data_IF_377742550099
#
_entry.id   IF_377742550099
#
_cell.length_a   1.000
_cell.length_b   1.000
_cell.length_c   1.000
_cell.angle_alpha   90.00
_cell.angle_beta   90.00
_cell.angle_gamma   90.00
#
_symmetry.space_group_name_H-M   'P 1'
#
loop_
_entity.id
_entity.type
_entity.pdbx_description
1 polymer ?
#
# COMPACT_ATOMS: atom_id res chain seq x y z
N UNK A 1 -5.50 30.51 -9.70
CA UNK A 1 -6.28 29.63 -11.03
C UNK A 1 -7.05 28.32 -10.73
N UNK A 2 -8.91 28.41 -11.09
CA UNK A 2 -9.69 27.24 -10.81
C UNK A 2 -8.85 26.14 -11.49
N UNK A 3 -8.86 25.04 -10.46
CA UNK A 3 -8.16 23.50 -10.89
C UNK A 3 -9.68 23.19 -11.44
N UNK A 4 -9.86 22.52 -12.54
CA UNK A 4 -10.51 22.16 -13.42
C UNK A 4 -10.47 20.43 -13.51
N UNK A 5 -11.28 19.67 -13.57
CA UNK A 5 -10.59 18.13 -14.16
C UNK A 5 -12.12 17.83 -15.39
N UNK A 6 -12.03 17.35 -16.54
CA UNK A 6 -12.90 16.64 -17.41
C UNK A 6 -13.51 15.13 -17.48
N UNK A 7 -14.20 15.28 -17.25
CA UNK A 7 -14.50 13.92 -17.17
C UNK A 7 -15.37 13.31 -18.48
N UNK A 8 -14.85 12.39 -19.55
CA UNK A 8 -14.65 11.80 -20.75
C UNK A 8 -15.11 10.64 -20.92
N UNK A 9 -16.39 10.26 -21.62
CA UNK A 9 -17.26 9.21 -21.83
C UNK A 9 -16.50 8.37 -23.20
N UNK A 10 -15.56 7.80 -23.23
CA UNK A 10 -15.01 7.39 -24.67
C UNK A 10 -15.21 6.17 -25.39
N UNK A 11 -16.68 5.85 -24.64
CA UNK A 11 -17.58 5.30 -25.69
C UNK A 11 -19.16 4.97 -25.31
N UNK A 12 -19.20 6.91 -25.03
CA UNK A 12 -20.52 6.77 -25.27
C UNK A 12 -21.57 7.03 -23.96
N UNK A 13 -20.73 6.08 -23.14
CA UNK A 13 -21.75 5.13 -21.96
C UNK A 13 -20.79 5.43 -20.37
N UNK A 14 -21.72 5.77 -19.34
CA UNK A 14 -20.88 5.90 -18.38
C UNK A 14 -20.24 4.60 -17.55
N UNK A 15 -20.83 3.46 -18.32
CA UNK A 15 -20.10 2.18 -18.14
C UNK A 15 -18.93 1.76 -18.87
N UNK A 16 -18.55 2.51 -19.80
CA UNK A 16 -17.89 1.82 -20.52
C UNK A 16 -15.92 2.54 -20.34
N UNK A 17 -15.80 2.66 -20.99
CA UNK A 17 -14.08 3.81 -20.81
C UNK A 17 -14.49 5.01 -20.02
N UNK A 18 -13.96 5.19 -19.38
CA UNK A 18 -13.91 7.09 -18.93
C UNK A 18 -12.41 7.17 -19.23
N UNK A 19 -12.13 8.94 -19.15
CA UNK A 19 -11.03 9.39 -19.33
C UNK A 19 -11.32 10.41 -18.02
N UNK A 20 -10.14 10.90 -17.26
CA UNK A 20 -10.34 12.17 -16.60
C UNK A 20 -8.78 13.01 -16.87
N UNK A 21 -8.89 14.05 -17.52
CA UNK A 21 -8.38 14.95 -17.25
C UNK A 21 -8.20 16.54 -16.50
N UNK A 22 -6.98 16.49 -16.13
CA UNK A 22 -6.51 17.92 -15.27
C UNK A 22 -6.02 19.00 -15.90
N UNK A 23 -6.38 20.07 -15.31
CA UNK A 23 -5.53 21.22 -15.63
C UNK A 23 -4.13 21.13 -15.56
N UNK A 24 -3.56 20.99 -14.20
CA UNK A 24 -2.61 20.96 -13.04
C UNK A 24 -1.55 19.78 -13.35
N UNK A 25 -2.55 18.74 -14.01
CA UNK A 25 -1.74 17.34 -13.67
C UNK A 25 -1.69 16.74 -15.29
N UNK A 26 -0.12 16.36 -15.90
CA UNK A 26 -0.45 15.92 -17.19
C UNK A 26 -0.09 14.54 -17.60
N UNK A 27 -0.85 13.55 -16.58
CA UNK A 27 -1.53 12.51 -16.40
C UNK A 27 -2.86 12.45 -17.26
N UNK A 28 -3.38 11.54 -17.81
CA UNK A 28 -4.40 10.53 -17.85
C UNK A 28 -4.52 9.88 -17.37
N UNK A 29 -5.55 9.54 -15.87
CA UNK A 29 -6.23 8.77 -15.50
C UNK A 29 -7.36 7.67 -16.68
N UNK A 30 -7.33 6.38 -16.98
CA UNK A 30 -8.48 5.74 -17.49
C UNK A 30 -9.66 4.95 -16.48
N UNK A 31 -10.66 4.97 -16.35
CA UNK A 31 -11.70 4.31 -15.61
C UNK A 31 -11.80 3.37 -16.85
N UNK A 32 -11.74 1.96 -16.64
CA UNK A 32 -11.89 0.47 -17.48
C UNK A 32 -12.60 -0.55 -17.30
N UNK A 33 -14.24 -0.80 -17.89
CA UNK A 33 -14.57 -2.23 -17.38
C UNK A 33 -13.77 -3.27 -17.62
N UNK A 34 -13.66 -4.52 -17.16
CA UNK A 34 -13.33 -5.60 -16.84
C UNK A 34 -13.81 -6.04 -18.37
N UNK A 35 -14.59 -6.34 -19.21
CA UNK A 35 -15.14 -6.41 -20.80
C UNK A 35 -14.37 -5.60 -21.50
N UNK A 36 -13.56 -4.41 -21.34
CA UNK A 36 -12.68 -3.67 -22.17
C UNK A 36 -11.50 -3.31 -22.33
N UNK A 37 -10.71 -4.46 -21.41
CA UNK A 37 -9.56 -4.10 -21.65
C UNK A 37 -8.29 -4.46 -22.61
N UNK A 38 -9.37 -5.25 -23.54
CA UNK A 38 -8.85 -5.98 -25.04
C UNK A 38 -8.20 -4.81 -25.64
N UNK A 39 -9.39 -3.67 -25.65
CA UNK A 39 -9.92 -2.80 -26.62
C UNK A 39 -9.08 -1.20 -25.76
N UNK A 40 -7.84 -1.38 -25.35
CA UNK A 40 -7.64 -0.46 -24.20
C UNK A 40 -5.78 -0.39 -25.09
N UNK A 41 -5.13 -0.96 -26.04
CA UNK A 41 -4.32 -1.51 -26.28
C UNK A 41 -3.98 0.47 -27.31
N UNK A 42 -4.75 0.77 -27.60
CA UNK A 42 -4.70 2.63 -28.59
C UNK A 42 -5.01 3.99 -27.60
N UNK A 43 -4.85 3.50 -26.11
CA UNK A 43 -4.82 4.47 -24.96
C UNK A 43 -3.87 4.87 -24.46
N UNK A 44 -3.48 5.92 -24.78
CA UNK A 44 -2.23 7.45 -24.56
C UNK A 44 -1.30 6.81 -23.46
N UNK A 45 -0.13 6.32 -23.59
CA UNK A 45 0.23 6.21 -22.14
C UNK A 45 0.27 4.34 -21.69
N UNK A 46 -0.75 4.07 -22.01
CA UNK A 46 -1.09 2.47 -21.52
C UNK A 46 -0.38 1.50 -21.71
N UNK A 47 0.98 1.47 -22.71
CA UNK A 47 2.44 1.03 -22.96
C UNK A 47 3.25 1.34 -22.20
N UNK A 48 3.16 2.24 -21.20
CA UNK A 48 4.11 3.06 -20.28
C UNK A 48 3.93 2.23 -19.29
N UNK A 49 5.04 3.08 -17.84
CA UNK A 49 5.31 2.33 -16.38
C UNK A 49 3.90 3.76 -15.96
N UNK A 50 3.22 2.87 -15.16
CA UNK A 50 2.29 3.45 -14.15
C UNK A 50 1.90 2.54 -13.31
N UNK A 51 0.80 3.13 -12.15
CA UNK A 51 0.01 2.30 -11.40
C UNK A 51 -1.50 1.41 -11.98
N UNK A 52 -2.40 0.86 -11.34
CA UNK A 52 -3.24 0.34 -11.86
C UNK A 52 -4.32 -0.01 -10.55
N UNK A 53 -5.51 -0.40 -10.63
CA UNK A 53 -6.30 -1.17 -9.31
C UNK A 53 -7.09 -1.56 -10.39
N UNK A 54 -7.17 -3.12 -9.46
CA UNK A 54 -8.24 -4.03 -9.56
C UNK A 54 -9.57 -3.81 -8.77
N UNK A 55 -10.73 -3.27 -9.15
CA UNK A 55 -11.60 -2.67 -8.22
C UNK A 55 -12.86 -4.50 -8.52
N UNK A 56 -13.36 -4.76 -7.39
CA UNK A 56 -14.35 -5.97 -7.44
C UNK A 56 -14.56 -6.80 -6.54
N UNK A 57 -14.93 -7.77 -5.97
CA UNK A 57 -15.93 -8.20 -4.85
C UNK A 57 -15.26 -9.37 -4.36
N UNK A 58 -15.54 -9.59 -3.29
CA UNK A 58 -14.90 -10.54 -2.17
C UNK A 58 -15.94 -11.25 -1.45
N UNK A 59 -16.84 -11.78 -2.17
CA UNK A 59 -18.19 -12.25 -1.43
C UNK A 59 -18.73 -10.82 -1.58
N UNK A 60 -19.71 -10.70 -0.30
CA UNK A 60 -19.70 -9.36 0.15
C UNK A 60 -19.13 -8.23 0.47
N UNK A 61 -17.60 -8.35 0.07
CA UNK A 61 -16.75 -7.54 0.77
C UNK A 61 -16.15 -7.12 -0.99
N UNK A 62 -15.96 -5.47 -0.63
CA UNK A 62 -15.39 -5.05 -1.85
C UNK A 62 -13.61 -5.33 -2.11
N UNK A 63 -13.16 -5.56 -3.12
CA UNK A 63 -11.82 -6.36 -3.18
C UNK A 63 -11.17 -4.89 -3.81
N UNK A 64 -9.43 -5.54 -3.69
CA UNK A 64 -8.97 -4.74 -4.56
C UNK A 64 -7.50 -5.33 -4.97
N UNK A 65 -7.13 -5.19 -6.06
CA UNK A 65 -5.76 -5.77 -6.48
C UNK A 65 -4.83 -4.27 -6.74
N UNK A 66 -3.35 -4.13 -6.64
CA UNK A 66 -2.80 -3.12 -6.68
C UNK A 66 -2.00 -3.36 -7.01
N UNK A 67 -1.49 -3.06 -8.61
CA UNK A 67 -0.45 -2.95 -9.40
C UNK A 67 0.49 -2.21 -9.91
N UNK A 68 1.90 -2.18 -9.57
CA UNK A 68 2.91 -1.29 -10.40
C UNK A 68 3.59 -2.07 -11.43
N UNK A 69 3.34 -1.55 -12.72
CA UNK A 69 3.73 -1.80 -14.06
C UNK A 69 4.85 -1.12 -14.56
N UNK A 70 5.83 -1.43 -15.20
CA UNK A 70 6.43 -1.16 -16.65
C UNK A 70 5.76 -1.10 -17.54
N UNK A 71 5.08 -1.56 -17.99
CA UNK A 71 3.99 -1.59 -19.40
C UNK A 71 3.02 -2.39 -18.42
N UNK A 72 1.58 -1.14 -18.44
CA UNK A 72 0.55 -1.31 -17.79
C UNK A 72 -0.24 -2.29 -18.92
N UNK A 73 -0.32 -1.92 -20.25
CA UNK A 73 -1.31 -3.28 -20.81
C UNK A 73 -0.45 -4.32 -21.04
N UNK A 74 0.59 -4.87 -20.89
CA UNK A 74 1.04 -6.15 -20.74
C UNK A 74 0.21 -6.83 -19.40
N UNK A 75 0.27 -6.55 -18.45
CA UNK A 75 0.26 -6.88 -16.90
C UNK A 75 -1.54 -6.93 -16.63
N UNK A 76 -2.17 -6.28 -17.39
CA UNK A 76 -3.76 -6.57 -17.27
C UNK A 76 -4.68 -7.56 -18.00
N UNK A 77 -3.82 -7.78 -19.25
CA UNK A 77 -4.55 -9.22 -19.46
C UNK A 77 -4.02 -10.22 -18.71
N UNK A 78 -3.18 -10.59 -18.19
CA UNK A 78 -2.62 -11.68 -17.67
C UNK A 78 -3.66 -11.97 -15.82
N UNK A 79 -4.23 -10.30 -15.87
CA UNK A 79 -5.11 -10.85 -14.29
C UNK A 79 -6.19 -10.68 -14.89
N UNK A 80 -6.39 -10.55 -16.47
CA UNK A 80 -8.05 -11.32 -17.38
C UNK A 80 -8.16 -12.77 -16.96
N UNK A 81 -6.89 -13.92 -17.53
CA UNK A 81 -6.60 -14.65 -17.82
C UNK A 81 -6.38 -15.15 -16.03
N UNK A 82 -6.55 -14.73 -14.68
CA UNK A 82 -5.88 -15.21 -13.79
C UNK A 82 -7.62 -14.92 -12.62
N UNK A 83 -8.28 -14.12 -13.39
CA UNK A 83 -9.68 -14.07 -12.85
C UNK A 83 -10.52 -15.09 -12.31
N UNK A 84 -10.17 -16.05 -12.33
CA UNK A 84 -10.29 -17.46 -11.38
C UNK A 84 -10.30 -17.70 -10.13
N UNK A 85 -8.76 -16.42 -9.41
CA UNK A 85 -8.29 -16.05 -8.32
C UNK A 85 -9.24 -15.57 -7.24
N UNK A 86 -9.90 -13.96 -8.24
CA UNK A 86 -10.74 -13.02 -7.21
C UNK A 86 -11.19 -11.87 -8.66
N UNK A 87 -12.74 -11.99 -8.68
CA UNK A 87 -13.57 -11.38 -9.61
C UNK A 87 -14.06 -9.91 -9.46
N UNK A 88 -12.47 -9.45 -10.28
CA UNK A 88 -12.95 -7.76 -10.34
C UNK A 88 -13.57 -7.51 -11.85
N UNK A 89 -14.15 -6.57 -12.08
CA UNK A 89 -14.88 -5.85 -12.68
C UNK A 89 -14.58 -4.91 -13.39
N UNK A 90 -13.65 -3.77 -12.68
CA UNK A 90 -13.61 -2.02 -12.98
C UNK A 90 -11.58 -2.11 -12.83
N UNK A 91 -11.05 -1.55 -13.68
CA UNK A 91 -9.91 -1.24 -13.49
C UNK A 91 -9.87 0.55 -13.72
N UNK A 92 -9.03 0.83 -12.85
CA UNK A 92 -8.32 2.42 -12.96
C UNK A 92 -6.98 2.29 -12.95
N UNK A 93 -6.87 2.73 -14.34
CA UNK A 93 -4.80 2.79 -14.74
C UNK A 93 -4.46 4.35 -14.82
N UNK A 94 -3.51 4.56 -13.92
CA UNK A 94 -2.71 5.61 -14.22
C UNK A 94 -1.67 5.54 -15.11
N UNK A 95 -1.06 5.97 -16.40
CA UNK A 95 -0.18 6.10 -17.03
C UNK A 95 1.04 7.07 -16.40
N UNK A 96 1.86 6.80 -15.94
CA UNK A 96 2.94 7.83 -15.13
C UNK A 96 3.95 8.27 -15.94
N UNK A 97 4.37 7.71 -17.05
CA UNK A 97 5.42 7.23 -17.67
C UNK A 97 6.23 8.63 -18.39
N UNK A 98 4.88 9.58 -18.80
CA UNK A 98 5.26 11.16 -18.87
C UNK A 98 5.90 12.14 -17.52
N UNK A 99 5.95 11.35 -16.42
CA UNK A 99 6.16 11.94 -15.39
C UNK A 99 7.81 12.02 -15.29
N UNK A 100 8.64 12.87 -15.66
CA UNK A 100 10.23 12.77 -15.68
C UNK A 100 10.73 12.18 -14.03
N UNK A 101 9.96 12.49 -12.96
CA UNK A 101 10.78 12.57 -11.77
C UNK A 101 10.06 11.25 -10.89
N UNK A 102 9.15 10.42 -12.12
CA UNK A 102 8.98 8.73 -11.59
C UNK A 102 9.47 7.88 -11.91
N UNK A 103 11.01 7.46 -11.43
CA UNK A 103 11.20 6.05 -11.62
C UNK A 103 10.68 5.05 -11.27
N UNK A 104 11.25 3.48 -11.40
CA UNK A 104 10.56 2.49 -10.98
C UNK A 104 10.72 2.40 -9.34
N UNK A 105 11.34 3.45 -9.00
CA UNK A 105 11.56 3.34 -7.28
C UNK A 105 10.20 3.97 -6.72
N UNK A 106 10.07 5.11 -7.44
CA UNK A 106 8.46 6.14 -6.95
C UNK A 106 7.29 5.10 -7.27
N UNK A 107 7.15 4.31 -8.40
CA UNK A 107 6.24 3.70 -8.79
C UNK A 107 5.83 2.77 -7.95
N UNK A 108 7.11 1.98 -7.32
CA UNK A 108 7.09 1.00 -5.78
C UNK A 108 6.75 1.27 -4.25
N UNK A 109 7.25 2.58 -4.40
CA UNK A 109 6.61 3.55 -3.17
C UNK A 109 5.43 4.26 -3.45
N UNK A 110 4.76 4.41 -4.34
CA UNK A 110 3.29 4.91 -4.84
C UNK A 110 2.48 3.62 -4.48
N UNK A 111 2.76 2.20 -4.90
CA UNK A 111 1.82 1.14 -4.50
C UNK A 111 2.05 0.86 -2.99
N UNK A 112 3.05 1.00 -2.40
CA UNK A 112 3.65 0.70 -1.19
C UNK A 112 2.46 1.28 -0.41
N UNK A 113 2.38 3.25 -0.55
CA UNK A 113 1.91 4.24 0.50
C UNK A 113 0.38 3.74 0.16
N UNK A 114 -0.41 3.20 -1.40
CA UNK A 114 -1.88 2.94 -1.52
C UNK A 114 -2.35 1.61 -0.70
N UNK A 115 -0.96 0.55 -0.98
CA UNK A 115 -1.44 -0.89 -0.10
C UNK A 115 -1.68 -0.18 1.32
N UNK A 116 -0.76 0.49 1.87
CA UNK A 116 -0.62 0.78 3.18
C UNK A 116 -1.52 1.28 3.96
N UNK A 117 -2.44 2.30 3.20
CA UNK A 117 -3.56 3.25 3.39
C UNK A 117 -4.71 2.38 3.81
N UNK A 118 -4.99 1.78 2.28
CA UNK A 118 -5.99 0.96 2.04
C UNK A 118 -5.45 -0.55 3.66
N UNK A 119 -5.13 -0.98 3.55
CA UNK A 119 -4.52 -1.65 4.45
C UNK A 119 -5.30 -1.20 6.13
N UNK A 120 -4.94 0.00 6.62
CA UNK A 120 -5.01 0.76 7.80
C UNK A 120 -6.79 1.02 7.36
N UNK A 121 -7.37 1.92 6.70
CA UNK A 121 -8.78 2.28 6.73
C UNK A 121 -9.48 0.78 6.46
N UNK A 122 -9.28 -0.56 6.15
CA UNK A 122 -10.03 -1.79 6.35
C UNK A 122 -10.99 -1.64 5.18
N UNK A 123 -10.80 -0.91 4.09
CA UNK A 123 -12.34 -0.31 3.09
C UNK A 123 -11.80 -1.36 2.54
N UNK A 124 -11.13 -2.52 1.82
CA UNK A 124 -10.65 -3.38 0.82
C UNK A 124 -10.49 -4.33 1.46
N UNK A 125 -10.67 -5.70 0.81
CA UNK A 125 -10.33 -7.05 0.99
C UNK A 125 -8.33 -6.70 -0.11
N UNK A 126 -7.97 -6.61 0.21
CA UNK A 126 -6.53 -6.74 -0.67
C UNK A 126 -6.41 -8.16 -1.33
N UNK A 127 -5.96 -8.01 -2.18
CA UNK A 127 -6.16 -9.44 -3.20
C UNK A 127 -4.51 -9.69 -3.35
N UNK A 128 -3.76 -8.51 -2.93
CA UNK A 128 -2.28 -9.03 -3.25
C UNK A 128 -1.45 -9.62 -2.29
N UNK A 129 -0.60 -10.50 -2.79
CA UNK A 129 -0.32 -11.85 -2.04
C UNK A 129 0.82 -11.15 -1.12
N UNK A 130 1.62 -10.04 -1.43
CA UNK A 130 2.90 -9.53 -0.70
C UNK A 130 2.54 -8.04 -0.52
N UNK A 131 2.87 -7.53 0.67
CA UNK A 131 3.23 -6.32 0.77
C UNK A 131 4.16 -5.87 -0.13
N UNK A 132 3.75 -4.41 -1.15
CA UNK A 132 4.48 -3.74 -2.21
C UNK A 132 6.00 -3.09 -1.56
N UNK A 133 7.39 -3.45 -2.10
CA UNK A 133 8.83 -3.06 -1.98
C UNK A 133 8.47 -1.61 -1.75
N UNK A 134 9.08 -0.84 -0.62
CA UNK A 134 9.30 0.23 -0.48
C UNK A 134 11.40 0.39 -0.94
N UNK A 135 11.19 1.39 -1.03
CA UNK A 135 12.61 1.80 -1.87
C UNK A 135 12.53 3.44 -0.75
N UNK A 136 13.76 3.19 0.10
CA UNK A 136 14.22 4.83 0.70
C UNK A 136 15.20 5.63 -0.32
N UNK A 137 15.62 5.52 -1.35
CA UNK A 137 16.43 6.12 -2.52
C UNK A 137 15.49 6.97 -3.01
N UNK A 138 13.88 6.69 -3.37
CA UNK A 138 13.13 6.68 -4.46
C UNK A 138 12.58 8.11 -3.70
N UNK A 139 12.55 9.82 -4.44
CA UNK A 139 12.10 10.92 -4.16
C UNK A 139 11.10 11.08 -3.73
N UNK A 140 11.05 11.20 -1.93
CA UNK A 140 9.41 11.24 -1.56
C UNK A 140 8.60 12.32 -2.00
N UNK A 141 9.05 13.72 -2.46
CA UNK A 141 8.31 14.74 -2.97
C UNK A 141 7.48 14.40 -4.06
N UNK A 142 8.29 13.94 -5.18
CA UNK A 142 7.69 13.50 -6.35
C UNK A 142 6.21 12.49 -6.23
N UNK A 143 6.76 11.90 -5.41
CA UNK A 143 5.73 10.74 -4.66
C UNK A 143 4.79 10.90 -4.06
N UNK A 144 4.92 12.05 -3.08
CA UNK A 144 3.56 12.72 -2.34
C UNK A 144 2.60 13.43 -3.21
N UNK A 145 3.63 14.11 -3.99
CA UNK A 145 2.66 15.26 -5.16
C UNK A 145 1.95 14.11 -6.13
N UNK A 146 2.11 12.89 -6.32
CA UNK A 146 1.51 12.22 -7.40
C UNK A 146 0.50 11.29 -6.31
N UNK A 147 0.72 10.77 -5.26
CA UNK A 147 0.00 10.06 -4.75
C UNK A 147 -1.15 11.13 -4.10
N UNK A 148 -1.33 12.13 -4.12
CA UNK A 148 -2.41 13.29 -4.00
C UNK A 148 -3.44 12.76 -5.00
N UNK A 149 -2.51 13.65 -6.53
CA UNK A 149 -3.51 13.17 -7.51
C UNK A 149 -4.24 12.08 -8.00
N UNK A 150 -3.93 10.91 -7.82
CA UNK A 150 -3.91 9.64 -8.03
C UNK A 150 -5.21 9.90 -6.97
N UNK A 151 -5.29 9.95 -5.81
CA UNK A 151 -6.33 9.59 -4.87
C UNK A 151 -7.04 10.34 -5.05
N UNK A 152 -6.96 12.02 -5.48
CA UNK A 152 -8.35 12.90 -5.79
C UNK A 152 -8.70 11.92 -7.32
N UNK A 153 -8.36 11.70 -7.94
CA UNK A 153 -8.87 11.12 -9.07
C UNK A 153 -9.62 9.80 -9.11
N UNK A 154 -9.32 9.23 -8.20
CA UNK A 154 -9.64 8.05 -7.69
C UNK A 154 -11.05 8.19 -7.03
N UNK A 155 -11.51 9.06 -6.21
CA UNK A 155 -12.01 9.60 -5.42
C UNK A 155 -13.16 10.63 -6.69
N UNK A 156 -12.88 10.84 -7.76
CA UNK A 156 -13.58 11.77 -8.53
C UNK A 156 -14.32 10.08 -9.17
N UNK A 157 -13.44 9.37 -9.78
CA UNK A 157 -14.39 8.37 -10.26
C UNK A 157 -14.91 6.90 -9.49
N UNK A 158 -15.65 7.62 -8.00
CA UNK A 158 -16.05 7.12 -7.61
C UNK A 158 -15.25 6.05 -6.26
N UNK A 159 -14.34 5.61 -6.50
CA UNK A 159 -13.57 5.14 -5.58
C UNK A 159 -12.79 6.00 -4.29
N UNK A 160 -13.07 5.29 -3.54
CA UNK A 160 -13.01 6.24 -1.75
C UNK A 160 -12.17 4.73 -1.27
N UNK A 161 -10.99 5.13 -1.24
CA UNK A 161 -9.97 3.87 -0.88
C UNK A 161 -9.45 3.94 0.77
N UNK A 162 -9.62 5.13 1.10
CA UNK A 162 -9.55 5.39 2.30
C UNK A 162 -10.77 5.79 3.38
N UNK A 163 -11.92 5.30 2.92
CA UNK A 163 -12.69 5.86 3.96
C UNK A 163 -13.45 4.36 4.59
N UNK A 164 -13.38 4.46 5.75
CA UNK A 164 -13.46 3.43 7.01
C UNK A 164 -14.99 3.15 6.49
N UNK A 165 -15.10 1.51 6.47
CA UNK A 165 -16.09 1.05 6.57
C UNK A 165 -16.84 1.62 7.40
N UNK A 166 -18.34 1.77 7.88
CA UNK A 166 -18.69 1.98 8.77
C UNK A 166 -19.59 0.16 8.77
N UNK A 167 -18.62 -0.48 9.50
CA UNK A 167 -19.28 -1.58 10.33
C UNK A 167 -18.69 -1.98 11.31
N UNK A 168 -19.74 -2.15 12.17
CA UNK A 168 -19.40 -2.52 13.85
C UNK A 168 -19.57 -1.31 14.84
N UNK A 169 -20.18 -0.63 14.61
CA UNK A 169 -20.33 0.53 15.92
C UNK A 169 -19.83 0.36 17.03
N UNK A 170 -19.75 -1.29 17.77
CA UNK A 170 -19.01 -1.15 18.83
C UNK A 170 -17.28 -1.30 18.59
N UNK A 171 -16.71 -1.24 17.60
CA UNK A 171 -15.24 -0.99 17.05
C UNK A 171 -14.91 0.14 16.88
N UNK A 172 -15.61 0.95 16.80
CA UNK A 172 -15.50 2.92 16.65
C UNK A 172 -14.73 3.71 17.29
N UNK A 173 -15.43 3.31 18.82
CA UNK A 173 -14.73 4.05 20.17
C UNK A 173 -13.50 3.38 20.42
N UNK A 174 -12.71 2.38 20.11
CA UNK A 174 -11.61 2.24 20.13
C UNK A 174 -10.27 2.08 18.49
N UNK A 175 -10.97 3.16 18.17
CA UNK A 175 -9.44 3.44 16.90
C UNK A 175 -9.15 4.69 17.55
N UNK A 176 -7.84 4.50 18.64
CA UNK A 176 -6.74 5.21 18.65
C UNK A 176 -6.31 5.03 17.44
N UNK A 177 -5.71 6.24 16.59
CA UNK A 177 -5.25 6.07 15.32
C UNK A 177 -3.89 5.27 15.57
N UNK A 178 -4.08 4.20 14.84
CA UNK A 178 -3.05 2.85 14.75
C UNK A 178 -1.99 3.40 13.85
N UNK A 179 -0.62 3.87 14.33
CA UNK A 179 0.07 4.14 13.43
C UNK A 179 0.63 3.23 12.39
N UNK A 180 0.71 3.38 11.11
CA UNK A 180 2.01 2.48 10.53
C UNK A 180 3.55 3.14 10.64
N UNK A 181 4.03 2.15 10.76
CA UNK A 181 5.27 1.93 10.34
C UNK A 181 5.78 1.04 9.25
N UNK A 182 6.62 1.13 8.47
CA UNK A 182 7.70 0.52 7.80
C UNK A 182 8.87 0.22 7.99
N UNK A 183 9.48 -1.16 6.90
CA UNK A 183 10.59 -1.00 6.92
C UNK A 183 10.79 -1.72 5.72
N UNK A 184 11.74 -0.98 4.62
CA UNK A 184 12.23 -1.17 3.28
C UNK A 184 13.44 -0.91 2.84
N UNK A 185 14.56 -2.37 2.69
CA UNK A 185 15.81 -2.14 2.73
C UNK A 185 15.79 -3.14 1.82
N UNK A 186 16.44 -3.23 0.36
CA UNK A 186 16.56 -4.36 -0.47
C UNK A 186 15.78 -5.09 -0.67
N UNK A 187 15.85 -6.26 -0.35
CA UNK A 187 14.49 -7.51 -0.44
C UNK A 187 13.57 -7.37 0.92
N UNK A 188 13.95 -6.25 1.74
CA UNK A 188 12.36 -6.57 2.86
C UNK A 188 12.41 -5.14 2.66
N UNK A 189 10.59 -5.90 3.04
CA UNK A 189 9.79 -5.18 3.02
C UNK A 189 8.59 -5.52 4.06
N UNK A 190 8.41 -4.78 5.21
CA UNK A 190 7.47 -5.08 6.68
C UNK A 190 6.55 -3.88 6.76
N UNK A 191 5.48 -3.99 6.94
CA UNK A 191 4.58 -3.40 7.27
C UNK A 191 4.50 -3.67 8.60
N UNK A 192 4.14 -2.26 9.81
CA UNK A 192 4.35 -2.73 11.11
C UNK A 192 2.89 -1.77 11.55
N UNK A 193 2.28 -2.33 12.23
CA UNK A 193 1.54 -1.09 13.10
C UNK A 193 1.23 -1.02 14.54
N UNK A 194 1.55 0.23 15.01
CA UNK A 194 1.58 0.22 16.36
C UNK A 194 0.03 0.24 17.34
N UNK A 195 -0.45 -0.61 18.03
CA UNK A 195 -1.58 -1.22 18.62
C UNK A 195 -1.46 0.25 19.76
N UNK A 196 -2.90 0.11 20.44
CA UNK A 196 -3.06 0.77 21.29
C UNK A 196 -2.77 0.34 22.88
N UNK A 197 -2.59 -0.52 22.86
CA UNK A 197 -1.55 -1.06 24.23
C UNK A 197 -0.35 -1.38 23.66
N UNK A 198 -0.06 -0.64 23.10
CA UNK A 198 1.60 -0.22 22.65
C UNK A 198 2.39 -1.60 22.13
N UNK A 199 1.39 -2.80 21.87
CA UNK A 199 2.07 -4.09 20.94
C UNK A 199 2.04 -3.70 19.39
N UNK A 200 3.10 -4.51 18.62
CA UNK A 200 3.10 -4.35 17.43
C UNK A 200 2.43 -5.20 16.27
N UNK A 201 1.79 -5.56 15.62
CA UNK A 201 1.28 -6.15 14.81
C UNK A 201 2.05 -6.15 13.19
N UNK A 202 3.12 -7.40 13.13
CA UNK A 202 3.41 -6.88 11.80
C UNK A 202 2.21 -7.63 10.74
N UNK A 203 2.08 -6.78 10.22
CA UNK A 203 0.76 -7.20 9.00
C UNK A 203 1.27 -8.73 7.82
N UNK A 204 0.24 -9.06 7.57
CA UNK A 204 0.41 -10.36 6.40
C UNK A 204 1.19 -9.75 5.19
N UNK A 205 1.84 -10.46 4.60
CA UNK A 205 2.65 -10.37 3.41
C UNK A 205 4.55 -9.38 3.80
N UNK A 206 4.54 -9.06 4.71
CA UNK A 206 5.89 -8.71 4.94
C UNK A 206 6.82 -9.62 4.83
N UNK A 207 8.04 -9.21 4.19
CA UNK A 207 9.06 -10.06 3.79
C UNK A 207 10.55 -9.58 4.57
N UNK A 208 10.89 -10.42 4.83
CA UNK A 208 11.85 -10.55 6.10
C UNK A 208 12.83 -10.90 5.62
N UNK A 209 13.78 -10.34 5.72
CA UNK A 209 15.16 -10.45 5.06
C UNK A 209 16.09 -11.70 5.32
N UNK A 210 16.64 -12.32 3.91
CA UNK A 210 17.48 -13.37 4.07
C UNK A 210 18.69 -13.64 5.49
N UNK A 211 18.29 -14.80 5.85
CA UNK A 211 19.42 -14.75 6.69
C UNK A 211 21.36 -15.16 6.42
N UNK A 212 22.14 -14.55 6.66
CA UNK A 212 22.84 -14.38 6.49
C UNK A 212 24.13 -15.05 7.71
N UNK A 213 25.24 -15.78 7.36
CA UNK A 213 26.09 -15.62 8.47
C UNK A 213 26.54 -15.02 9.36
N UNK A 214 26.16 -13.74 9.55
CA UNK A 214 26.35 -12.88 10.99
C UNK A 214 24.41 -13.13 11.56
N UNK A 215 23.71 -13.81 11.04
CA UNK A 215 22.26 -13.86 11.57
C UNK A 215 22.52 -14.25 12.87
N UNK A 216 21.94 -14.25 14.30
CA UNK A 216 21.52 -14.42 15.23
C UNK A 216 20.86 -16.47 15.16
N UNK A 217 21.42 -16.94 15.76
CA UNK A 217 20.79 -18.80 16.22
C UNK A 217 19.20 -18.41 16.63
N UNK A 218 19.35 -17.23 17.70
CA UNK A 218 17.87 -17.48 18.44
C UNK A 218 17.12 -17.26 17.23
N UNK A 219 17.42 -15.88 16.12
CA UNK A 219 16.29 -15.20 15.39
C UNK A 219 16.30 -16.84 14.42
N UNK A 220 17.22 -17.05 13.53
CA UNK A 220 16.92 -18.59 12.63
C UNK A 220 16.14 -19.59 13.18
N UNK A 221 15.92 -19.97 14.52
CA UNK A 221 15.82 -21.40 15.26
C UNK A 221 14.11 -20.40 15.33
N UNK A 222 13.77 -19.28 15.48
CA UNK A 222 12.44 -18.27 15.66
C UNK A 222 11.42 -18.23 14.55
N UNK A 223 12.51 -18.30 13.02
CA UNK A 223 12.23 -18.74 12.02
C UNK A 223 11.50 -19.60 10.89
N UNK A 224 12.50 -20.74 11.95
CA UNK A 224 11.81 -22.09 11.60
C UNK A 224 10.79 -22.66 12.52
N UNK A 225 11.05 -22.05 13.73
CA UNK A 225 9.55 -22.67 14.28
C UNK A 225 8.55 -21.86 13.66
N UNK A 226 8.72 -20.67 13.46
CA UNK A 226 7.20 -20.19 12.32
C UNK A 226 7.24 -20.57 10.96
N UNK A 227 7.84 -20.91 10.56
CA UNK A 227 7.81 -21.76 9.10
C UNK A 227 7.54 -23.13 9.33
N UNK A 228 7.84 -23.73 9.77
CA UNK A 228 6.87 -25.18 11.05
C UNK A 228 5.48 -24.92 11.18
N UNK A 229 5.09 -23.61 11.54
CA UNK A 229 3.76 -23.36 12.18
C UNK A 229 2.73 -22.70 11.14
N UNK A 230 3.50 -22.60 10.17
CA UNK A 230 2.95 -22.09 8.78
C UNK A 230 2.96 -20.80 9.02
N UNK A 231 3.37 -19.83 9.94
CA UNK A 231 3.43 -18.32 9.87
C UNK A 231 4.13 -17.63 9.09
N UNK A 232 5.19 -18.68 8.35
CA UNK A 232 6.40 -18.12 7.16
C UNK A 232 6.27 -18.75 6.16
N UNK A 233 6.32 -18.08 5.39
CA UNK A 233 6.65 -18.93 3.76
C UNK A 233 7.11 -17.69 2.93
N UNK A 234 8.56 -18.34 2.73
CA UNK A 234 9.21 -18.04 1.45
C UNK A 234 9.73 -16.28 1.90
N UNK A 235 10.08 -16.10 3.07
CA UNK A 235 10.38 -15.28 4.00
C UNK A 235 9.17 -14.06 4.45
N UNK A 236 7.99 -14.55 3.73
CA UNK A 236 6.72 -13.84 3.67
C UNK A 236 5.84 -14.12 5.09
N UNK A 237 5.19 -13.25 5.55
CA UNK A 237 4.77 -13.70 6.60
C UNK A 237 3.16 -14.14 6.03
N UNK A 238 2.60 -15.28 6.40
CA UNK A 238 1.49 -15.93 6.05
C UNK A 238 0.13 -15.09 6.78
N UNK A 239 0.01 -14.67 7.28
CA UNK A 239 -0.82 -14.06 8.67
C UNK A 239 -0.30 -12.78 9.19
N UNK A 240 -1.10 -11.73 10.03
CA UNK A 240 -1.12 -10.72 11.07
C UNK A 240 -0.01 -11.85 11.95
N UNK A 241 0.58 -11.38 13.12
CA UNK A 241 1.70 -11.37 14.32
C UNK A 241 1.53 -10.56 14.96
N UNK A 242 1.58 -10.24 15.97
CA UNK A 242 1.69 -9.39 17.13
C UNK A 242 2.89 -9.33 18.30
N UNK A 243 3.39 -8.78 18.21
CA UNK A 243 4.72 -8.34 19.37
C UNK A 243 4.91 -7.47 19.76
N UNK A 244 4.84 -8.05 21.49
CA UNK A 244 4.69 -6.76 22.77
C UNK A 244 6.43 -5.94 22.84
N UNK A 245 7.23 -6.11 21.84
CA UNK A 245 8.73 -5.48 21.87
C UNK A 245 8.93 -5.49 20.22
N UNK A 246 9.48 -3.69 20.19
CA UNK A 246 9.63 -3.73 18.65
C UNK A 246 11.09 -4.22 18.00
N UNK A 247 11.69 -4.24 19.26
CA UNK A 247 13.17 -4.64 18.70
C UNK A 247 13.37 -6.31 18.39
N UNK A 248 12.15 -6.99 19.42
CA UNK A 248 12.23 -8.26 18.79
C UNK A 248 11.56 -8.33 17.33
N UNK A 249 10.33 -7.83 17.38
CA UNK A 249 10.18 -7.71 15.88
C UNK A 249 10.86 -7.17 14.92
N UNK A 250 11.76 -5.85 14.88
CA UNK A 250 12.67 -5.27 14.03
C UNK A 250 13.72 -6.73 13.65
N UNK A 251 14.18 -7.25 15.26
CA UNK A 251 15.33 -8.45 14.54
C UNK A 251 15.26 -9.32 13.94
N UNK A 252 13.74 -10.14 14.03
CA UNK A 252 13.23 -11.09 13.18
C UNK A 252 12.62 -10.24 11.73
N UNK A 253 12.67 -9.24 11.47
CA UNK A 253 12.80 -8.84 9.89
C UNK A 253 14.02 -8.80 9.45
N UNK A 254 15.20 -8.02 10.23
CA UNK A 254 16.16 -7.94 9.93
C UNK A 254 16.92 -9.06 9.70
N UNK A 255 16.49 -9.60 10.82
CA UNK A 255 18.04 -11.35 10.86
C UNK A 255 18.74 -10.86 11.60
N UNK A 256 19.33 -10.09 12.24
CA UNK A 256 20.06 -9.85 13.30
C UNK A 256 19.31 -9.66 14.08
N UNK A 257 20.37 -9.27 15.95
CA UNK A 257 19.62 -8.66 16.21
C UNK A 257 20.10 -7.22 16.53
N UNK A 258 19.18 -6.54 16.87
CA UNK A 258 18.70 -4.57 16.61
C UNK A 258 18.64 -4.37 18.07
N UNK A 259 19.49 -2.91 18.14
CA UNK A 259 19.42 -2.65 19.75
C UNK A 259 18.86 -1.28 19.92
N UNK A 260 18.78 -1.04 18.39
CA UNK A 260 17.70 0.43 18.18
C UNK A 260 16.24 0.35 16.92
N UNK A 261 15.21 1.20 17.31
CA UNK A 261 14.19 1.10 16.05
C UNK A 261 14.16 2.01 15.24
N UNK A 262 15.02 2.98 14.79
CA UNK A 262 15.37 3.78 13.75
C UNK A 262 15.07 3.26 12.79
N UNK A 263 15.10 1.98 12.07
CA UNK A 263 15.05 1.86 10.69
C UNK A 263 13.18 1.28 11.07
N UNK A 264 12.25 1.47 11.91
CA UNK A 264 10.96 1.77 11.74
C UNK A 264 10.40 3.51 11.55
N UNK A 265 9.96 3.38 10.07
CA UNK A 265 9.31 4.59 9.82
C UNK A 265 8.01 5.14 9.61
N UNK A 266 7.58 5.32 9.99
CA UNK A 266 5.86 6.18 10.05
C UNK A 266 5.70 6.42 8.93
N UNK A 267 4.89 6.41 8.04
CA UNK A 267 4.21 7.12 6.94
C UNK A 267 4.40 8.75 6.57
N UNK A 268 4.74 9.12 7.53
CA UNK A 268 4.97 10.72 7.74
C UNK A 268 6.73 10.54 7.60
N UNK A 269 7.73 9.89 7.79
CA UNK A 269 9.03 9.71 7.30
C UNK A 269 9.23 9.73 8.64
N UNK A 270 9.13 9.81 10.37
CA UNK A 270 9.38 9.83 11.71
C UNK A 270 9.61 8.35 11.71
N UNK A 271 10.73 8.41 12.42
CA UNK A 271 11.26 7.16 13.71
C UNK A 271 10.55 6.56 14.27
N UNK A 272 10.25 5.66 14.72
CA UNK A 272 9.15 4.99 15.92
C UNK A 272 9.95 5.91 17.37
N UNK A 273 11.02 5.89 17.67
CA UNK A 273 11.60 6.34 18.33
C UNK A 273 10.78 8.06 18.59
N UNK A 274 10.98 9.17 17.82
CA UNK A 274 10.80 10.36 16.96
C UNK A 274 9.24 10.38 17.30
N UNK A 275 8.49 9.71 16.87
CA UNK A 275 7.22 9.65 16.90
C UNK A 275 6.67 9.33 18.51
N UNK A 276 7.28 8.40 19.35
CA UNK A 276 6.65 7.76 19.93
C UNK A 276 7.18 9.10 21.34
N UNK A 277 8.37 10.14 21.42
CA UNK A 277 8.61 11.18 21.95
C UNK A 277 7.59 12.03 21.31
N UNK A 278 7.01 12.74 20.48
CA UNK A 278 6.15 13.46 20.15
C UNK A 278 4.71 12.92 20.71
N UNK A 279 4.67 12.08 20.86
CA UNK A 279 3.63 11.20 21.40
C UNK A 279 3.00 11.69 22.62
N UNK A 280 4.15 11.33 23.29
CA UNK A 280 4.50 11.79 24.94
C UNK A 280 4.68 13.55 25.27
N UNK A 281 4.86 14.22 24.17
CA UNK A 281 5.34 15.33 24.14
C UNK A 281 3.55 16.45 24.41
N UNK A 282 2.33 15.31 23.69
CA UNK A 282 1.65 16.12 23.47
C UNK A 282 0.60 15.46 24.83
N UNK A 283 0.78 14.29 24.83
CA UNK A 283 0.05 14.22 26.00
C UNK A 283 0.25 14.81 27.24
N UNK A 284 1.56 15.39 27.48
CA UNK A 284 2.47 15.88 28.68
C UNK A 284 1.39 17.30 29.15
N UNK A 285 0.94 17.76 27.64
CA UNK A 285 0.12 19.07 27.62
C UNK A 285 -1.03 18.98 27.66
N UNK A 286 -1.89 18.01 27.90
CA UNK A 286 -3.26 17.64 27.95
C UNK A 286 -3.61 17.70 29.65
N UNK A 287 -2.63 17.31 29.96
CA UNK A 287 -2.64 17.18 31.90
C UNK A 287 -2.23 18.56 32.56
N UNK A 288 -1.70 19.82 31.49
CA UNK A 288 -1.63 21.07 32.26
C UNK A 288 -2.84 21.96 31.82
N UNK A 289 -3.92 21.79 31.46
CA UNK A 289 -4.77 22.43 31.03
C UNK A 289 -6.16 21.37 32.20
N UNK A 290 -6.15 21.40 33.65
CA UNK A 290 -6.95 21.36 34.41
C UNK A 290 -6.45 22.33 35.19
#
# INVERSE_FOLDING_TARGET
MTESVMLEMLDGSSQGRLKLAFTDWPVTPYKLSYEMINECQDLPGIDGPGLYFLFGRDGVYPGLYLGAARYIYSELPDHVMENTVFAWDQAVVFPLGGLSDLGQMELQNLAFYFYSGVKVAGSYVLWNDFVPRYDNAADLRAVGLTYGKIKEALELLGFDLFQARQKYEDWAEQRVKSELFYIGCGEVSALCRLNADCSFTMVMGSRLAPLTDDSSERIAALRKKMQKAGKLKDLATTRDLIFRDALAMLSLIVGTECQECDQLLSLSGLTLSEYLAGAQAVSKKVVQVV
#
